data_IF_817988774252
#
_entry.id   IF_817988774252
#
_cell.length_a   1.000
_cell.length_b   1.000
_cell.length_c   1.000
_cell.angle_alpha   90.00
_cell.angle_beta   90.00
_cell.angle_gamma   90.00
#
_symmetry.space_group_name_H-M   'P 1'
#
loop_
_entity.id
_entity.type
_entity.pdbx_description
1 polymer ?
#
# COMPACT_ATOMS: atom_id res chain seq x y z
N UNK A 1 -13.44 -13.17 21.15
CA UNK A 1 -12.82 -13.35 21.15
C UNK A 1 -12.05 -14.05 20.77
N UNK A 2 -11.60 -14.81 21.36
CA UNK A 2 -11.05 -15.44 20.93
C UNK A 2 -10.35 -15.89 21.28
N UNK A 3 -10.83 -16.56 21.42
CA UNK A 3 -10.28 -17.35 21.37
C UNK A 3 -9.33 -17.97 20.68
N UNK A 4 -9.03 -17.98 20.71
CA UNK A 4 -8.32 -18.05 19.77
C UNK A 4 -7.05 -19.07 19.94
N UNK A 5 -6.20 -19.27 19.27
CA UNK A 5 -4.75 -19.81 19.66
C UNK A 5 -4.76 -20.75 19.26
N UNK A 6 -6.19 -21.54 19.45
CA UNK A 6 -5.78 -22.67 19.92
C UNK A 6 -5.92 -23.31 18.55
N UNK A 7 -6.20 -23.31 17.33
CA UNK A 7 -6.88 -23.86 16.60
C UNK A 7 -5.52 -24.26 15.82
N UNK A 8 -6.23 -24.81 14.54
CA UNK A 8 -5.60 -24.41 13.34
C UNK A 8 -6.49 -23.63 12.59
N UNK A 9 -7.66 -23.50 12.95
CA UNK A 9 -7.96 -22.29 11.86
C UNK A 9 -7.20 -20.91 12.45
N UNK A 10 -6.95 -21.13 13.86
CA UNK A 10 -6.19 -19.71 14.03
C UNK A 10 -4.85 -19.47 13.67
N UNK A 11 -4.28 -20.03 13.54
CA UNK A 11 -2.57 -20.38 12.68
C UNK A 11 -2.91 -20.45 11.78
N UNK A 12 -4.25 -20.55 10.72
CA UNK A 12 -4.19 -20.53 9.27
C UNK A 12 -4.32 -19.12 8.94
N UNK A 13 -5.12 -18.52 9.92
CA UNK A 13 -5.57 -17.23 9.73
C UNK A 13 -4.40 -16.12 10.09
N UNK A 14 -3.44 -16.44 11.02
CA UNK A 14 -2.16 -15.85 10.88
C UNK A 14 -1.32 -15.80 9.67
N UNK A 15 -1.57 -17.29 8.95
CA UNK A 15 -0.42 -17.18 8.09
C UNK A 15 -1.05 -16.19 6.67
N UNK A 16 -2.42 -16.67 6.92
CA UNK A 16 -2.91 -16.20 5.08
C UNK A 16 -2.76 -14.50 5.82
N UNK A 17 -2.84 -13.75 6.79
CA UNK A 17 -3.32 -12.80 6.90
C UNK A 17 -1.40 -11.78 6.89
N UNK A 18 -0.41 -12.78 6.97
CA UNK A 18 0.88 -12.29 7.14
C UNK A 18 0.99 -12.32 5.35
N UNK A 19 0.60 -13.20 4.51
CA UNK A 19 0.92 -13.64 3.48
C UNK A 19 0.07 -12.32 2.71
N UNK A 20 -0.80 -12.12 3.31
CA UNK A 20 -1.74 -10.61 2.40
C UNK A 20 -0.56 -9.60 2.18
N UNK A 21 -0.31 -9.11 3.43
CA UNK A 21 0.76 -8.70 3.52
C UNK A 21 2.20 -8.49 2.45
N UNK A 22 2.95 -9.82 2.87
CA UNK A 22 4.14 -10.08 1.95
C UNK A 22 3.37 -10.45 0.84
N UNK A 23 2.58 -10.85 -0.15
CA UNK A 23 2.44 -10.68 -1.10
C UNK A 23 1.57 -9.53 -1.80
N UNK A 24 0.98 -8.98 -1.01
CA UNK A 24 0.76 -7.21 -1.71
C UNK A 24 1.87 -6.31 -1.50
N UNK A 25 2.88 -6.52 -0.82
CA UNK A 25 4.05 -5.81 -0.77
C UNK A 25 4.77 -6.26 -2.08
N UNK A 26 5.02 -7.65 -2.37
CA UNK A 26 5.73 -8.09 -3.49
C UNK A 26 4.84 -7.28 -4.89
N UNK A 27 3.80 -7.73 -5.29
CA UNK A 27 2.79 -7.18 -5.90
C UNK A 27 2.54 -5.80 -6.59
N UNK A 28 3.17 -4.61 -4.89
CA UNK A 28 3.40 -3.30 -5.43
C UNK A 28 4.77 -3.43 -6.08
N UNK A 29 5.84 -3.64 -5.88
CA UNK A 29 6.93 -3.66 -6.06
C UNK A 29 7.08 -4.04 -7.73
N UNK A 30 6.33 -5.24 -7.78
CA UNK A 30 6.23 -5.42 -9.67
C UNK A 30 5.71 -4.74 -10.23
N UNK A 31 4.44 -4.58 -9.81
CA UNK A 31 3.72 -3.72 -10.39
C UNK A 31 3.99 -2.10 -10.91
N UNK A 32 4.92 -1.76 -9.78
CA UNK A 32 5.67 -0.18 -10.11
C UNK A 32 6.79 -0.42 -10.86
N UNK A 33 7.90 -1.84 -11.14
CA UNK A 33 8.49 -1.48 -11.80
C UNK A 33 8.08 -1.77 -13.16
N UNK A 34 6.76 -2.06 -13.40
CA UNK A 34 6.47 -2.29 -14.63
C UNK A 34 5.64 -1.33 -15.31
N UNK A 35 5.24 -0.46 -14.88
CA UNK A 35 5.06 0.96 -14.77
C UNK A 35 6.43 1.69 -15.27
N UNK A 36 7.14 1.28 -14.33
CA UNK A 36 8.15 2.35 -14.61
C UNK A 36 8.83 1.71 -16.40
N UNK A 37 8.55 0.83 -16.10
CA UNK A 37 9.67 0.43 -17.45
C UNK A 37 8.88 0.99 -18.70
N UNK A 38 7.38 0.87 -18.69
CA UNK A 38 6.54 1.76 -19.40
C UNK A 38 7.07 2.99 -19.67
N UNK A 39 7.63 3.72 -18.56
CA UNK A 39 8.36 5.13 -19.42
C UNK A 39 9.55 5.27 -19.32
N UNK A 40 10.47 4.33 -19.53
CA UNK A 40 11.68 4.24 -19.36
C UNK A 40 12.40 4.38 -18.21
N UNK A 41 11.29 4.08 -17.31
CA UNK A 41 12.21 4.93 -15.85
C UNK A 41 12.55 3.50 -14.62
N UNK A 42 12.82 2.11 -15.41
CA UNK A 42 12.88 1.47 -14.39
C UNK A 42 14.46 1.29 -13.46
N UNK A 43 15.03 1.65 -14.12
CA UNK A 43 16.45 2.01 -13.13
C UNK A 43 16.02 2.22 -11.77
N UNK A 44 15.32 3.68 -12.33
CA UNK A 44 15.36 4.47 -11.53
C UNK A 44 14.80 4.17 -10.45
N UNK A 45 13.73 3.57 -10.20
CA UNK A 45 12.60 3.07 -9.49
C UNK A 45 12.97 1.46 -8.96
N UNK A 46 13.65 1.03 -9.87
CA UNK A 46 14.43 -0.04 -8.91
C UNK A 46 15.61 0.66 -7.90
N UNK A 47 15.83 1.18 -8.14
CA UNK A 47 16.73 2.16 -7.04
C UNK A 47 16.09 3.07 -6.12
N UNK A 48 15.41 3.49 -6.51
CA UNK A 48 14.16 4.20 -5.38
C UNK A 48 13.72 3.58 -4.20
N UNK A 49 13.12 2.19 -4.65
CA UNK A 49 12.88 1.30 -3.78
C UNK A 49 13.52 0.42 -3.02
N UNK A 50 14.90 0.37 -3.61
CA UNK A 50 15.87 -0.31 -2.55
C UNK A 50 16.15 0.78 -1.32
N UNK A 51 16.55 2.21 -2.02
CA UNK A 51 16.71 3.09 -0.95
C UNK A 51 15.86 2.82 0.24
N UNK A 52 14.44 2.81 -0.27
CA UNK A 52 13.02 3.12 1.09
C UNK A 52 13.48 1.52 2.28
N UNK A 53 13.70 0.51 1.38
CA UNK A 53 13.91 -0.33 2.27
C UNK A 53 15.13 -0.41 3.13
N UNK A 54 16.47 0.46 2.38
CA UNK A 54 17.36 0.69 3.47
C UNK A 54 16.83 1.36 4.74
N UNK A 55 16.55 2.87 4.44
CA UNK A 55 15.93 3.16 5.49
C UNK A 55 14.68 2.81 6.47
N UNK A 56 14.06 1.94 6.01
CA UNK A 56 12.67 1.18 6.49
C UNK A 56 12.88 0.16 8.00
N UNK A 57 12.17 0.82 8.66
CA UNK A 57 12.66 -0.22 9.93
C UNK A 57 11.34 -0.14 10.96
N UNK A 58 10.77 -0.64 12.23
CA UNK A 58 9.44 -0.81 12.82
C UNK A 58 8.68 0.30 12.80
N UNK A 59 9.17 1.51 13.03
CA UNK A 59 8.98 2.69 13.13
C UNK A 59 8.16 3.26 11.74
N UNK A 60 8.63 2.71 10.66
CA UNK A 60 8.41 2.97 9.50
C UNK A 60 7.08 2.67 9.37
N UNK A 61 6.48 1.59 10.00
CA UNK A 61 5.48 0.99 9.73
C UNK A 61 4.10 2.06 10.35
N UNK A 62 4.60 2.54 11.59
CA UNK A 62 3.67 3.49 12.43
C UNK A 62 3.33 4.98 11.67
N UNK A 63 4.22 5.32 10.81
CA UNK A 63 4.61 6.32 9.99
C UNK A 63 3.53 5.81 8.92
N UNK A 64 3.84 4.98 7.87
CA UNK A 64 2.26 4.75 6.69
C UNK A 64 0.93 4.75 7.69
N UNK A 65 1.20 3.89 9.07
CA UNK A 65 -0.60 4.10 9.42
C UNK A 65 -0.88 5.44 9.70
N UNK A 66 -0.13 6.27 9.85
CA UNK A 66 -0.35 7.75 10.59
C UNK A 66 -0.67 8.51 9.46
N UNK A 67 0.54 8.21 8.29
CA UNK A 67 0.13 8.79 6.97
C UNK A 67 -1.23 8.98 6.25
N UNK A 68 -1.46 7.55 6.46
CA UNK A 68 -3.04 7.22 5.94
C UNK A 68 -4.38 7.94 6.37
N UNK A 69 -4.52 8.43 7.69
CA UNK A 69 -5.31 9.14 8.33
C UNK A 69 -5.06 10.46 7.99
N UNK A 70 -4.20 11.10 7.97
CA UNK A 70 -3.86 12.84 8.01
C UNK A 70 -4.51 13.43 6.11
N UNK A 71 -4.59 12.69 5.78
CA UNK A 71 -4.24 13.21 3.92
C UNK A 71 -5.08 12.34 2.82
N UNK A 72 -6.22 11.69 4.03
CA UNK A 72 -6.82 10.71 2.66
C UNK A 72 -7.32 10.95 1.18
N UNK A 73 -8.22 12.41 0.89
CA UNK A 73 -8.39 12.92 -0.10
C UNK A 73 -7.22 12.67 -0.94
N UNK A 74 -5.76 13.45 -0.53
CA UNK A 74 -4.78 14.09 -1.39
C UNK A 74 -4.31 12.63 -1.83
N UNK A 75 -4.43 11.49 -1.02
CA UNK A 75 -3.91 10.09 -1.32
C UNK A 75 -4.53 9.67 -2.72
N UNK A 76 -5.97 10.03 -2.57
CA UNK A 76 -7.22 9.61 -3.55
C UNK A 76 -6.83 10.21 -4.76
N UNK A 77 -6.67 11.33 -4.60
CA UNK A 77 -6.33 12.23 -5.99
C UNK A 77 -4.85 11.72 -6.71
N UNK A 78 -3.97 10.98 -5.51
CA UNK A 78 -2.53 10.95 -6.21
C UNK A 78 -3.02 9.61 -7.20
N UNK A 79 -3.78 8.88 -6.78
CA UNK A 79 -4.23 7.56 -7.51
C UNK A 79 -4.75 8.12 -9.06
N UNK A 80 -5.50 8.54 -8.81
CA UNK A 80 -6.47 9.13 -9.77
C UNK A 80 -4.89 9.99 -11.10
N UNK A 81 -4.05 10.96 -10.30
CA UNK A 81 -2.64 11.02 -11.45
C UNK A 81 -2.73 10.15 -11.81
N UNK A 82 -2.09 9.27 -11.10
CA UNK A 82 -0.91 8.18 -11.46
C UNK A 82 -1.45 7.27 -12.37
N UNK A 83 -2.78 7.12 -12.57
CA UNK A 83 -3.43 6.52 -13.22
C UNK A 83 -3.78 7.11 -14.91
N UNK A 84 -3.55 8.47 -14.43
CA UNK A 84 -4.22 9.31 -15.94
C UNK A 84 -2.16 9.17 -16.61
N UNK A 85 -1.48 9.22 -15.84
CA UNK A 85 -0.16 9.44 -16.60
C UNK A 85 0.41 8.01 -16.91
N UNK A 86 -0.18 6.93 -16.38
CA UNK A 86 0.55 5.86 -16.82
C UNK A 86 -0.45 5.23 -18.16
N UNK A 87 -1.85 5.75 -18.33
CA UNK A 87 -2.38 5.74 -19.48
C UNK A 87 -2.07 6.48 -20.86
N UNK A 88 -1.35 7.37 -20.63
CA UNK A 88 -0.70 7.69 -21.39
C UNK A 88 0.70 7.38 -22.15
N UNK A 89 1.48 6.72 -21.16
CA UNK A 89 2.63 5.48 -21.10
C UNK A 89 2.06 4.53 -21.53
N UNK A 90 0.58 3.87 -22.03
CA UNK A 90 -0.12 2.47 -22.58
C UNK A 90 0.02 1.15 -21.04
N UNK A 91 0.23 1.98 -19.77
CA UNK A 91 0.37 1.06 -19.05
C UNK A 91 -0.86 0.98 -18.07
N UNK A 92 -1.91 -0.12 -17.81
CA UNK A 92 -2.95 -0.09 -17.02
C UNK A 92 -2.69 -0.73 -15.70
N UNK A 93 -2.30 -0.35 -14.97
CA UNK A 93 -2.31 -0.40 -12.80
C UNK A 93 -3.41 -1.07 -12.63
N UNK A 94 -3.71 -2.30 -12.54
CA UNK A 94 -4.69 -2.73 -11.47
C UNK A 94 -4.35 -2.57 -9.92
N UNK A 95 -3.32 -2.44 -9.95
CA UNK A 95 -3.56 -1.73 -8.37
C UNK A 95 -3.67 -0.45 -7.78
N UNK A 96 -3.43 0.33 -8.73
CA UNK A 96 -4.05 1.83 -8.55
C UNK A 96 -5.56 1.78 -8.14
N UNK A 97 -6.28 1.13 -8.92
CA UNK A 97 -7.78 1.04 -8.81
C UNK A 97 -7.89 0.88 -6.92
N UNK A 98 -7.40 -0.51 -6.66
CA UNK A 98 -7.50 -1.18 -5.38
C UNK A 98 -6.83 -0.33 -4.36
N UNK A 99 -5.57 0.25 -4.55
CA UNK A 99 -4.89 1.79 -3.87
C UNK A 99 -5.93 2.60 -3.64
N UNK A 100 -6.45 3.18 -4.43
CA UNK A 100 -7.47 3.90 -4.73
C UNK A 100 -9.11 3.96 -4.18
N UNK A 101 -9.33 2.92 -4.14
CA UNK A 101 -10.26 1.99 -3.18
C UNK A 101 -9.95 2.10 -1.77
N UNK A 102 -9.13 1.71 -1.11
CA UNK A 102 -8.32 1.50 -0.03
C UNK A 102 -8.76 2.89 0.80
N UNK A 103 -8.07 4.31 -0.20
CA UNK A 103 -8.27 5.53 0.47
C UNK A 103 -9.16 6.02 0.35
N UNK A 104 -10.28 5.78 -0.41
CA UNK A 104 -11.63 6.16 -0.38
C UNK A 104 -12.70 5.96 0.40
N UNK A 105 -12.42 4.22 1.08
CA UNK A 105 -12.92 4.29 2.51
C UNK A 105 -12.31 4.86 3.68
N UNK A 106 -11.45 4.90 3.69
CA UNK A 106 -10.33 5.61 4.66
C UNK A 106 -11.15 7.55 4.46
N UNK A 107 -11.42 7.49 3.73
CA UNK A 107 -12.19 8.49 3.01
C UNK A 107 -13.38 9.02 4.17
N UNK A 108 -14.09 7.37 3.75
CA UNK A 108 -15.47 8.04 4.06
C UNK A 108 -15.69 7.10 5.39
N UNK A 109 -14.53 7.17 6.09
CA UNK A 109 -14.48 7.15 7.88
C UNK A 109 -14.34 5.93 8.10
N UNK A 110 -13.56 4.98 7.39
CA UNK A 110 -13.11 3.75 7.41
C UNK A 110 -11.28 4.07 8.47
N UNK A 111 -11.82 3.53 10.05
CA UNK A 111 -10.39 3.98 10.56
C UNK A 111 -9.70 2.67 10.65
N UNK A 112 -7.99 3.40 9.98
CA UNK A 112 -7.08 2.48 9.96
C UNK A 112 -6.92 2.47 11.67
N UNK A 113 -6.68 0.55 12.23
CA UNK A 113 -6.33 0.37 13.66
C UNK A 113 -4.83 0.76 13.88
N UNK A 114 -4.64 1.63 14.87
CA UNK A 114 -3.90 1.99 15.85
C UNK A 114 -3.05 3.32 15.14
N UNK A 115 -4.23 3.95 14.27
CA UNK A 115 -3.37 5.48 13.84
C UNK A 115 -3.53 6.39 15.01
N UNK A 116 -2.76 7.40 14.80
CA UNK A 116 -2.93 8.57 15.88
C UNK A 116 -4.24 9.56 15.19
N UNK A 117 -4.62 9.16 16.35
CA UNK A 117 -6.21 9.80 16.07
C UNK A 117 -5.92 11.34 16.20
N UNK A 118 -4.96 12.08 16.95
CA UNK A 118 -4.87 13.43 17.03
C UNK A 118 -4.25 14.21 16.19
N UNK A 119 -4.44 13.87 15.14
CA UNK A 119 -3.82 14.60 13.91
C UNK A 119 -4.88 14.81 13.12
N UNK A 120 -6.02 14.68 13.38
CA UNK A 120 -7.24 15.31 12.11
C UNK A 120 -7.45 16.73 12.55
#
# INVERSE_FOLDING_TARGET
IQVVGDSAGDAAARRLLFSLFTEGLTATIADTLWAAKSMGLENWAFDAIRNEFESANASTVQSHIDETGKFPKRHSVAMTDIAEMLAESGYESTLVNGIGLTFSHIMHGRKIPFADLTNE
#
